data_IF_017780087477
#
_entry.id   IF_017780087477
#
_cell.length_a   1.000
_cell.length_b   1.000
_cell.length_c   1.000
_cell.angle_alpha   90.00
_cell.angle_beta   90.00
_cell.angle_gamma   90.00
#
_symmetry.space_group_name_H-M   'P 1'
#
loop_
_entity.id
_entity.type
_entity.pdbx_description
1 polymer ?
#
# COMPACT_ATOMS: atom_id res chain seq x y z
N UNK A 1 -36.07 -52.64 42.30
CA UNK A 1 -37.13 -52.33 42.49
C UNK A 1 -37.38 -51.81 40.84
N UNK A 2 -37.77 -52.23 39.64
CA UNK A 2 -39.12 -52.83 39.08
C UNK A 2 -39.74 -51.20 39.46
N UNK A 3 -40.34 -50.88 37.80
CA UNK A 3 -40.96 -51.67 36.26
C UNK A 3 -41.01 -50.56 35.38
N UNK A 4 -40.77 -51.07 34.15
CA UNK A 4 -41.54 -51.92 33.32
C UNK A 4 -42.21 -51.25 32.35
N UNK A 5 -42.28 -51.87 31.03
CA UNK A 5 -43.33 -52.30 29.74
C UNK A 5 -43.36 -50.99 29.23
N UNK A 6 -43.25 -50.63 27.67
CA UNK A 6 -43.61 -51.56 26.51
C UNK A 6 -45.30 -51.07 26.35
N UNK A 7 -45.40 -50.47 24.91
CA UNK A 7 -46.35 -51.21 23.94
C UNK A 7 -46.45 -50.14 22.75
N UNK A 8 -45.58 -51.08 21.52
CA UNK A 8 -46.45 -51.34 20.33
C UNK A 8 -47.49 -50.85 19.71
N UNK A 9 -46.86 -50.87 18.18
CA UNK A 9 -47.51 -52.21 17.70
C UNK A 9 -46.30 -51.74 16.09
N UNK A 10 -46.29 -53.20 15.89
CA UNK A 10 -45.24 -53.47 14.48
C UNK A 10 -46.77 -54.46 13.42
N UNK A 11 -45.74 -54.62 12.65
CA UNK A 11 -46.46 -55.47 11.41
C UNK A 11 -47.84 -54.70 10.66
N UNK A 12 -47.58 -54.96 9.15
CA UNK A 12 -46.56 -55.79 7.85
C UNK A 12 -47.09 -55.61 6.64
N UNK A 13 -47.00 -56.16 5.50
CA UNK A 13 -47.76 -55.76 4.35
C UNK A 13 -47.99 -56.67 3.31
N UNK A 14 -49.04 -56.14 2.50
CA UNK A 14 -49.20 -57.05 1.54
C UNK A 14 -49.23 -56.50 0.28
N UNK A 15 -48.96 -57.57 -0.92
CA UNK A 15 -48.61 -57.69 -2.18
C UNK A 15 -49.62 -57.94 -3.54
N UNK A 16 -49.34 -57.62 -4.85
CA UNK A 16 -49.94 -57.97 -5.69
C UNK A 16 -51.27 -56.29 -5.81
N UNK A 17 -51.14 -55.70 -7.28
CA UNK A 17 -50.90 -57.18 -8.68
C UNK A 17 -50.50 -56.01 -9.84
N UNK A 18 -49.91 -56.47 -10.70
CA UNK A 18 -49.10 -56.34 -12.20
C UNK A 18 -50.70 -55.80 -13.12
N UNK A 19 -50.00 -54.40 -13.68
CA UNK A 19 -50.35 -54.59 -15.32
C UNK A 19 -49.55 -54.00 -16.25
N UNK A 20 -48.99 -54.91 -17.22
CA UNK A 20 -48.03 -54.61 -18.35
C UNK A 20 -48.76 -53.67 -19.18
N UNK A 21 -48.17 -52.61 -19.48
CA UNK A 21 -48.16 -51.98 -20.54
C UNK A 21 -47.30 -51.05 -21.34
N UNK A 22 -46.11 -52.02 -21.86
CA UNK A 22 -45.37 -51.33 -23.21
C UNK A 22 -45.59 -50.25 -24.06
N UNK A 23 -45.03 -49.05 -24.18
CA UNK A 23 -45.01 -48.57 -25.74
C UNK A 23 -44.20 -46.91 -25.59
N UNK A 24 -43.07 -47.67 -26.11
CA UNK A 24 -42.25 -46.34 -26.96
C UNK A 24 -41.76 -44.99 -26.23
N UNK A 25 -40.46 -44.85 -26.59
CA UNK A 25 -39.63 -44.32 -26.82
C UNK A 25 -39.72 -42.45 -27.15
N UNK A 26 -39.50 -41.62 -26.46
CA UNK A 26 -39.08 -39.87 -26.66
C UNK A 26 -38.03 -40.15 -26.29
N UNK A 27 -36.93 -39.49 -26.77
CA UNK A 27 -35.57 -38.94 -26.20
C UNK A 27 -36.01 -37.73 -26.57
N UNK A 28 -36.16 -36.68 -25.07
CA UNK A 28 -36.32 -35.34 -25.30
C UNK A 28 -34.60 -35.01 -24.93
N UNK A 29 -34.16 -34.28 -26.08
CA UNK A 29 -33.34 -33.41 -26.16
C UNK A 29 -32.84 -32.46 -24.80
N UNK A 30 -31.90 -32.31 -24.37
CA UNK A 30 -31.02 -31.33 -23.76
C UNK A 30 -31.05 -30.36 -24.68
N UNK A 31 -32.41 -29.63 -23.90
CA UNK A 31 -32.29 -28.19 -23.98
C UNK A 31 -31.37 -27.45 -23.33
N UNK A 32 -30.09 -27.18 -23.75
CA UNK A 32 -28.97 -26.38 -23.37
C UNK A 32 -30.09 -25.21 -23.49
N UNK A 33 -29.95 -24.29 -21.97
CA UNK A 33 -30.26 -22.84 -21.76
C UNK A 33 -28.80 -22.18 -22.33
N UNK A 34 -29.42 -21.49 -23.33
CA UNK A 34 -28.65 -20.46 -23.92
C UNK A 34 -28.50 -19.67 -23.02
N UNK A 35 -27.51 -19.05 -21.75
CA UNK A 35 -27.12 -18.18 -20.72
C UNK A 35 -27.00 -17.34 -21.82
N UNK A 36 -28.57 -16.09 -22.44
CA UNK A 36 -27.91 -14.93 -22.74
C UNK A 36 -26.94 -14.44 -22.23
N UNK A 37 -25.46 -14.19 -22.62
CA UNK A 37 -24.39 -13.11 -22.04
C UNK A 37 -25.16 -11.80 -22.29
N UNK A 38 -25.70 -11.51 -21.73
CA UNK A 38 -26.00 -9.56 -21.17
C UNK A 38 -24.74 -9.51 -20.69
N UNK A 39 -24.01 -8.63 -21.93
CA UNK A 39 -22.94 -7.43 -21.46
C UNK A 39 -22.64 -7.41 -20.29
N UNK A 40 -22.50 -7.58 -19.42
CA UNK A 40 -22.03 -7.21 -18.01
C UNK A 40 -21.34 -5.80 -18.21
N UNK A 41 -22.44 -4.55 -18.29
CA UNK A 41 -21.88 -3.34 -18.18
C UNK A 41 -21.05 -2.94 -16.60
N UNK A 42 -19.95 -2.83 -16.69
CA UNK A 42 -19.10 -2.14 -15.53
C UNK A 42 -20.00 -1.13 -15.06
N UNK A 43 -20.75 -1.27 -13.80
CA UNK A 43 -20.56 0.00 -13.15
C UNK A 43 -19.97 0.37 -12.12
N UNK A 44 -19.99 1.72 -11.84
CA UNK A 44 -19.07 2.72 -11.15
C UNK A 44 -19.88 1.96 -9.89
N UNK A 45 -18.89 1.82 -8.96
CA UNK A 45 -19.56 1.31 -7.16
C UNK A 45 -18.98 2.82 -6.58
N UNK A 46 -19.79 3.26 -5.97
CA UNK A 46 -19.57 4.59 -4.61
C UNK A 46 -20.35 4.23 -3.35
N UNK A 47 -19.69 4.10 -2.49
CA UNK A 47 -20.00 3.63 -1.04
C UNK A 47 -21.05 5.08 -0.51
N UNK A 48 -21.95 4.28 -0.56
CA UNK A 48 -23.37 5.09 0.67
C UNK A 48 -24.50 5.96 -0.67
N UNK A 49 -23.65 5.83 -1.97
CA UNK A 49 -24.46 5.93 -3.10
C UNK A 49 -25.05 5.40 -3.83
N UNK A 50 -24.28 3.81 -4.46
CA UNK A 50 -24.47 3.09 -5.57
C UNK A 50 -25.32 2.04 -4.21
N UNK A 51 -25.95 1.24 -4.89
CA UNK A 51 -26.82 0.23 -4.79
C UNK A 51 -26.07 -0.93 -3.47
N UNK A 52 -26.11 -1.62 -2.70
CA UNK A 52 -25.23 -2.73 -1.71
C UNK A 52 -25.19 -3.66 -3.06
N UNK A 53 -23.20 -4.46 -2.86
CA UNK A 53 -23.16 -5.12 -3.52
C UNK A 53 -23.77 -6.54 -3.04
N UNK A 54 -24.44 -7.10 -4.30
CA UNK A 54 -25.15 -8.39 -4.19
C UNK A 54 -23.84 -9.42 -4.18
N UNK A 55 -24.70 -10.67 -3.88
CA UNK A 55 -23.43 -12.03 -3.39
C UNK A 55 -22.70 -12.85 -4.27
N UNK A 56 -22.91 -12.27 -5.61
CA UNK A 56 -21.62 -12.28 -6.83
C UNK A 56 -21.50 -11.52 -7.69
N UNK A 57 -21.20 -10.48 -6.74
CA UNK A 57 -20.56 -9.17 -7.09
C UNK A 57 -19.11 -8.85 -6.65
N UNK A 58 -18.19 -8.55 -7.65
CA UNK A 58 -16.63 -8.58 -6.88
C UNK A 58 -16.60 -6.81 -7.23
N UNK A 59 -15.75 -6.28 -6.09
CA UNK A 59 -15.36 -4.78 -6.52
C UNK A 59 -14.18 -4.78 -7.18
N UNK A 60 -13.58 -4.44 -8.07
CA UNK A 60 -12.63 -4.47 -9.14
C UNK A 60 -12.44 -3.33 -9.36
N UNK A 61 -10.81 -2.89 -9.28
CA UNK A 61 -10.06 -1.60 -9.21
C UNK A 61 -10.39 -1.12 -10.96
N UNK A 62 -11.14 0.13 -11.18
CA UNK A 62 -11.05 0.97 -12.35
C UNK A 62 -9.94 1.50 -12.84
N UNK A 63 -8.72 0.70 -13.59
CA UNK A 63 -7.35 0.95 -13.66
C UNK A 63 -7.46 2.15 -14.67
N UNK A 64 -8.88 2.80 -14.66
CA UNK A 64 -9.42 4.32 -15.53
C UNK A 64 -8.84 5.51 -15.06
N UNK A 65 -9.17 5.03 -13.66
CA UNK A 65 -8.83 6.45 -12.59
C UNK A 65 -7.81 6.72 -12.21
N UNK A 66 -6.79 6.36 -12.94
CA UNK A 66 -5.23 6.47 -12.13
C UNK A 66 -4.38 6.59 -13.45
N UNK A 67 -3.42 7.01 -13.49
CA UNK A 67 -2.12 7.23 -14.33
C UNK A 67 -1.57 6.31 -14.22
N UNK A 68 -0.63 6.01 -12.86
CA UNK A 68 -0.02 4.66 -12.24
C UNK A 68 -0.77 4.25 -11.13
N UNK A 69 -0.79 2.85 -11.03
CA UNK A 69 -0.69 2.41 -9.43
C UNK A 69 -0.11 1.21 -9.17
N UNK A 70 0.73 1.57 -7.78
CA UNK A 70 1.38 0.23 -7.66
C UNK A 70 1.07 -0.32 -5.75
N UNK A 71 0.80 -1.16 -5.38
CA UNK A 71 1.19 -1.89 -4.04
C UNK A 71 2.27 -2.63 -3.43
N UNK A 72 2.11 -1.81 -2.63
CA UNK A 72 3.53 -2.43 -1.85
C UNK A 72 3.47 -3.49 -0.55
N UNK A 73 3.92 -3.95 -0.20
CA UNK A 73 3.86 -5.07 0.97
C UNK A 73 5.00 -4.47 1.56
N UNK A 74 4.66 -4.27 3.11
CA UNK A 74 5.78 -3.97 3.78
C UNK A 74 5.69 -4.71 5.10
N UNK A 75 6.86 -4.70 5.80
CA UNK A 75 7.11 -6.00 7.15
C UNK A 75 6.12 -5.50 8.22
N UNK A 76 5.68 -4.18 8.49
CA UNK A 76 4.86 -3.70 9.28
C UNK A 76 4.37 -2.44 8.89
N UNK A 77 3.10 -2.27 9.57
CA UNK A 77 2.44 -0.94 9.74
C UNK A 77 3.21 0.08 9.56
N UNK A 78 2.54 1.19 9.03
CA UNK A 78 3.13 2.41 9.12
C UNK A 78 2.11 3.89 9.65
N UNK A 79 2.36 4.62 10.72
CA UNK A 79 1.59 5.83 11.04
C UNK A 79 1.41 7.19 10.12
N UNK A 80 2.41 7.05 9.28
CA UNK A 80 3.13 8.11 8.51
C UNK A 80 4.15 7.85 7.55
N UNK A 81 4.24 8.49 6.75
CA UNK A 81 5.80 8.60 5.88
C UNK A 81 5.66 10.05 5.24
N UNK A 82 7.10 10.36 4.05
CA UNK A 82 7.19 11.69 4.04
C UNK A 82 7.72 11.49 2.59
N UNK A 83 7.76 12.06 1.71
CA UNK A 83 8.17 12.44 0.75
C UNK A 83 9.56 12.57 0.71
N UNK A 84 10.86 12.19 0.04
CA UNK A 84 11.90 12.73 -0.30
C UNK A 84 12.17 13.14 -1.78
N UNK A 85 11.74 14.87 -1.89
CA UNK A 85 11.92 15.40 -2.95
C UNK A 85 13.61 14.74 -3.79
N UNK A 86 13.59 14.68 -5.02
CA UNK A 86 14.39 14.53 -5.49
C UNK A 86 14.89 15.93 -6.48
N UNK A 87 16.05 16.18 -7.57
CA UNK A 87 16.19 17.07 -7.70
C UNK A 87 16.25 16.55 -9.79
N UNK A 88 15.64 15.82 -9.61
CA UNK A 88 15.28 15.46 -11.44
C UNK A 88 14.10 16.53 -12.12
N UNK A 89 13.60 17.61 -11.24
CA UNK A 89 12.75 18.57 -11.42
C UNK A 89 11.04 18.97 -10.96
N UNK A 90 10.50 20.22 -10.32
CA UNK A 90 9.40 20.05 -9.99
C UNK A 90 8.36 19.82 -10.85
N UNK A 91 7.07 19.81 -10.10
CA UNK A 91 5.83 18.84 -10.83
C UNK A 91 6.03 18.68 -12.01
N UNK A 92 6.86 17.37 -11.79
CA UNK A 92 6.87 16.01 -12.48
C UNK A 92 5.47 15.56 -13.63
N UNK A 93 4.82 16.26 -14.53
CA UNK A 93 3.85 15.57 -15.13
C UNK A 93 3.73 13.58 -15.69
N UNK A 94 2.94 13.08 -14.95
CA UNK A 94 3.04 11.26 -15.08
C UNK A 94 2.14 11.68 -16.49
N UNK A 95 2.54 11.21 -17.76
CA UNK A 95 1.37 10.92 -18.65
C UNK A 95 1.46 9.31 -19.29
N UNK A 96 -0.19 8.83 -19.44
CA UNK A 96 -0.28 7.78 -19.47
C UNK A 96 -0.09 7.91 -21.15
N UNK A 97 0.74 6.24 -21.15
CA UNK A 97 1.83 5.93 -22.01
C UNK A 97 3.80 6.69 -21.84
N UNK A 98 3.86 7.57 -20.34
CA UNK A 98 4.73 8.06 -20.51
C UNK A 98 6.13 7.23 -20.27
N UNK A 99 6.87 7.93 -19.43
CA UNK A 99 8.34 7.36 -19.38
C UNK A 99 8.00 6.84 -17.80
N UNK A 100 9.18 5.74 -17.50
CA UNK A 100 9.21 5.43 -16.19
C UNK A 100 9.95 6.52 -14.87
N UNK A 101 9.05 6.70 -14.09
CA UNK A 101 9.25 7.57 -12.97
C UNK A 101 10.12 7.20 -11.87
N UNK A 102 10.42 7.56 -10.57
CA UNK A 102 10.90 6.75 -9.66
C UNK A 102 10.53 8.19 -8.24
N UNK A 103 10.35 7.35 -7.40
CA UNK A 103 10.13 8.25 -5.90
C UNK A 103 10.68 7.86 -4.55
N UNK A 104 11.28 8.78 -3.73
CA UNK A 104 11.97 8.32 -2.47
C UNK A 104 11.30 8.62 -1.56
N UNK A 105 10.93 8.10 -0.64
CA UNK A 105 10.25 8.37 0.44
C UNK A 105 10.97 8.00 2.32
N UNK A 106 10.75 8.43 3.00
CA UNK A 106 10.44 7.88 4.29
C UNK A 106 9.46 7.49 5.03
N UNK A 107 9.22 6.01 5.62
CA UNK A 107 8.23 5.84 6.63
C UNK A 107 8.60 5.38 8.13
N UNK A 108 8.11 5.35 8.68
CA UNK A 108 8.14 5.10 10.03
C UNK A 108 7.61 3.64 10.36
N UNK A 109 7.48 3.32 11.10
CA UNK A 109 7.20 1.74 11.31
C UNK A 109 6.06 1.46 12.59
N UNK A 110 5.63 0.70 12.85
CA UNK A 110 4.59 0.44 14.19
C UNK A 110 4.80 -0.73 14.52
N UNK A 111 5.60 -1.48 15.11
CA UNK A 111 6.05 -3.03 15.43
C UNK A 111 5.64 -3.12 17.03
N UNK A 112 5.16 -4.96 17.11
CA UNK A 112 4.68 -4.80 18.30
C UNK A 112 5.17 -4.58 19.29
N UNK A 113 6.90 -5.09 18.96
CA UNK A 113 7.38 -4.85 19.86
C UNK A 113 8.35 -3.73 19.88
N UNK A 114 8.66 -2.93 20.70
CA UNK A 114 8.58 -1.16 20.67
C UNK A 114 10.40 -1.23 20.12
N UNK A 115 11.46 -1.99 20.27
CA UNK A 115 12.64 -1.68 19.77
C UNK A 115 12.91 -2.66 18.44
N UNK A 116 11.68 -3.13 17.51
CA UNK A 116 11.55 -3.37 16.33
C UNK A 116 11.48 -2.56 15.79
N UNK A 117 11.05 -1.13 16.15
CA UNK A 117 10.84 0.06 14.99
C UNK A 117 11.65 0.31 14.32
N UNK A 118 11.23 1.10 13.04
CA UNK A 118 12.41 1.02 12.33
C UNK A 118 11.96 2.61 11.51
N UNK A 119 12.66 3.31 11.22
CA UNK A 119 13.00 4.24 10.15
C UNK A 119 13.00 3.50 8.23
N UNK A 120 12.23 3.42 7.75
CA UNK A 120 12.48 2.94 6.75
C UNK A 120 12.65 3.90 5.22
N UNK A 121 13.78 4.30 4.55
CA UNK A 121 14.13 4.93 3.65
C UNK A 121 13.96 4.30 2.42
N UNK A 122 13.02 4.29 0.95
CA UNK A 122 12.80 3.55 -0.08
C UNK A 122 13.09 4.35 -0.40
N UNK A 123 13.59 3.70 -2.08
CA UNK A 123 13.58 4.07 -3.18
C UNK A 123 12.44 3.05 -4.34
N UNK A 124 11.58 3.96 -5.23
CA UNK A 124 11.04 2.76 -6.29
C UNK A 124 11.78 3.44 -7.30
N UNK A 125 11.51 2.49 -8.21
CA UNK A 125 12.37 3.26 -9.44
C UNK A 125 11.46 1.89 -10.71
N UNK A 126 11.73 2.48 -11.51
CA UNK A 126 11.05 1.95 -12.85
C UNK A 126 9.17 1.76 -12.98
N UNK A 127 9.13 2.80 -12.23
CA UNK A 127 7.21 2.92 -11.86
C UNK A 127 6.82 3.04 -13.22
N UNK A 128 6.59 2.59 -13.87
CA UNK A 128 5.92 2.73 -15.20
C UNK A 128 4.05 3.27 -15.09
N UNK A 129 3.66 4.35 -15.47
CA UNK A 129 2.39 4.57 -15.98
C UNK A 129 1.62 3.25 -16.93
N UNK A 130 0.35 3.42 -16.53
CA UNK A 130 -0.45 3.19 -17.41
C UNK A 130 -0.36 2.62 -18.76
N UNK A 131 -0.94 1.99 -19.51
CA UNK A 131 -0.49 2.06 -21.19
C UNK A 131 -1.62 2.12 -21.52
N UNK A 132 -2.23 2.89 -22.80
CA UNK A 132 -3.72 3.46 -23.50
C UNK A 132 -3.55 3.60 -24.51
N UNK A 133 -4.01 2.19 -25.74
CA UNK A 133 -4.42 2.54 -26.93
C UNK A 133 -5.05 3.98 -27.46
N UNK A 134 -4.12 4.25 -27.93
CA UNK A 134 -4.89 5.73 -28.58
C UNK A 134 -5.83 5.87 -29.54
N UNK A 135 -7.55 5.58 -29.46
CA UNK A 135 -7.88 4.67 -30.50
C UNK A 135 -8.22 5.91 -31.88
N UNK A 136 -6.98 6.88 -32.49
CA UNK A 136 -7.17 7.68 -33.42
C UNK A 136 -6.04 7.66 -34.27
N UNK A 137 -4.94 7.30 -34.13
CA UNK A 137 -3.16 6.92 -35.12
C UNK A 137 -3.26 5.95 -35.52
N UNK A 138 -3.93 4.46 -35.08
CA UNK A 138 -2.84 3.44 -35.67
C UNK A 138 -4.04 2.65 -36.49
N UNK A 139 -4.99 3.34 -37.01
CA UNK A 139 -6.17 3.00 -37.91
C UNK A 139 -5.44 2.31 -39.34
N UNK A 140 -4.25 2.78 -39.37
CA UNK A 140 -3.31 2.66 -40.59
C UNK A 140 -2.38 1.97 -40.92
N UNK A 141 -2.03 0.51 -39.93
CA UNK A 141 -1.27 -0.45 -40.41
C UNK A 141 -2.24 -1.64 -40.13
N UNK A 142 -2.65 -2.10 -41.51
CA UNK A 142 -3.31 -3.42 -41.34
C UNK A 142 -2.42 -4.55 -41.92
N UNK A 143 -1.69 -4.97 -40.87
CA UNK A 143 -1.17 -6.18 -41.37
C UNK A 143 -1.73 -7.41 -40.26
N UNK A 144 -2.62 -7.98 -40.83
CA UNK A 144 -3.17 -9.29 -40.65
C UNK A 144 -2.16 -10.49 -39.43
N UNK A 145 -2.02 -9.66 -38.33
CA UNK A 145 -1.35 -10.74 -37.05
C UNK A 145 -2.51 -10.52 -35.71
N UNK A 146 -3.33 -11.69 -36.19
CA UNK A 146 -3.95 -11.86 -34.66
C UNK A 146 -3.27 -12.38 -33.98
N UNK A 147 -2.80 -11.84 -33.00
CA UNK A 147 -1.75 -12.60 -32.37
C UNK A 147 -2.77 -11.59 -31.01
N UNK A 148 -3.60 -12.54 -30.62
CA UNK A 148 -4.49 -11.94 -28.95
C UNK A 148 -3.34 -11.88 -28.13
N UNK A 149 -3.24 -10.18 -27.84
CA UNK A 149 -1.98 -9.54 -26.94
C UNK A 149 -2.87 -9.06 -25.72
N UNK A 150 -3.73 -9.50 -25.16
CA UNK A 150 -4.10 -9.42 -24.00
C UNK A 150 -3.15 -8.91 -22.72
N UNK A 151 -2.02 -10.18 -23.22
CA UNK A 151 -1.01 -9.65 -22.13
C UNK A 151 0.12 -8.85 -22.10
N UNK A 152 -0.47 -7.30 -22.57
CA UNK A 152 0.80 -6.45 -22.50
C UNK A 152 -0.11 -5.22 -21.19
N UNK A 153 -0.99 -5.83 -20.53
CA UNK A 153 -1.23 -4.72 -19.58
C UNK A 153 -0.04 -4.91 -18.20
N UNK A 154 0.75 -3.69 -18.07
CA UNK A 154 1.95 -3.06 -18.17
C UNK A 154 1.43 -3.62 -16.48
N UNK A 155 1.27 -4.28 -15.62
CA UNK A 155 1.69 -4.79 -13.92
C UNK A 155 3.18 -4.43 -14.07
N UNK A 156 3.85 -4.21 -14.72
CA UNK A 156 5.43 -4.35 -14.30
C UNK A 156 5.71 -3.63 -12.85
N UNK A 157 5.78 -4.54 -11.87
CA UNK A 157 6.47 -4.03 -10.46
C UNK A 157 7.60 -3.26 -10.66
N UNK A 158 7.52 -2.26 -10.17
CA UNK A 158 8.75 -1.51 -9.53
C UNK A 158 10.12 -1.73 -8.90
N UNK A 159 11.37 -1.58 -9.11
CA UNK A 159 12.25 -1.83 -8.68
C UNK A 159 12.34 -1.24 -7.00
N UNK A 160 12.49 -1.86 -6.21
CA UNK A 160 12.29 -0.98 -4.52
C UNK A 160 13.46 -1.32 -3.61
N UNK A 161 14.44 -0.68 -3.32
CA UNK A 161 15.57 -0.62 -2.53
C UNK A 161 14.93 0.49 -1.04
N UNK A 162 15.24 -0.52 0.21
CA UNK A 162 15.00 -0.03 1.40
C UNK A 162 15.72 0.10 2.67
N UNK A 163 16.26 0.91 3.11
CA UNK A 163 17.79 1.14 3.92
C UNK A 163 16.79 1.52 5.45
N UNK A 164 17.17 0.40 6.35
CA UNK A 164 16.24 0.32 7.51
C UNK A 164 17.05 1.44 8.22
N UNK A 165 16.52 2.01 9.99
CA UNK A 165 17.23 2.71 10.82
C UNK A 165 16.99 2.47 11.87
N UNK A 166 16.95 1.89 12.92
CA UNK A 166 16.41 1.56 14.22
C UNK A 166 15.93 2.50 14.95
N UNK A 167 14.58 2.62 15.56
CA UNK A 167 14.19 3.61 16.47
C UNK A 167 13.77 3.24 17.64
N UNK A 168 13.64 4.14 18.19
CA UNK A 168 13.04 3.84 19.82
C UNK A 168 11.59 4.28 20.07
N UNK A 169 10.80 3.09 20.06
CA UNK A 169 9.30 3.05 19.94
C UNK A 169 8.80 3.22 18.75
N UNK A 170 7.32 3.12 18.83
CA UNK A 170 7.01 3.59 17.56
C UNK A 170 6.83 4.59 17.08
N UNK A 171 6.71 4.79 15.76
CA UNK A 171 7.23 6.17 14.79
C UNK A 171 5.58 6.41 14.75
N UNK A 172 5.14 7.78 15.22
CA UNK A 172 4.17 8.22 15.85
C UNK A 172 3.70 9.58 13.89
N UNK A 173 4.76 9.84 13.94
CA UNK A 173 5.14 10.72 12.68
C UNK A 173 6.34 11.12 12.58
N UNK A 174 6.94 10.64 10.85
CA UNK A 174 8.20 11.23 10.33
C UNK A 174 8.05 12.38 9.44
N UNK A 175 8.86 13.68 9.29
CA UNK A 175 8.88 14.43 8.38
C UNK A 175 10.40 14.68 8.06
N UNK A 176 10.33 15.04 6.97
CA UNK A 176 11.45 14.91 6.22
C UNK A 176 11.29 16.36 5.51
N UNK A 177 12.78 16.85 5.13
CA UNK A 177 13.47 17.89 4.64
C UNK A 177 15.08 18.34 4.36
N UNK A 178 15.08 19.10 3.40
CA UNK A 178 16.67 19.49 2.62
C UNK A 178 16.80 20.88 3.53
N UNK A 179 18.01 20.45 4.49
CA UNK A 179 18.75 21.36 5.09
C UNK A 179 19.59 21.40 4.46
N UNK A 180 20.27 22.92 4.36
CA UNK A 180 22.02 23.10 3.72
C UNK A 180 22.22 22.41 2.66
N UNK A 181 21.53 21.32 1.89
CA UNK A 181 21.94 20.71 0.86
C UNK A 181 22.16 18.52 1.10
N UNK A 182 21.61 18.81 2.29
CA UNK A 182 21.55 17.18 3.03
C UNK A 182 19.98 16.95 3.37
N UNK A 183 19.90 15.76 3.53
CA UNK A 183 18.22 15.38 3.78
C UNK A 183 18.22 15.14 5.57
N UNK A 184 17.20 15.90 6.07
CA UNK A 184 17.22 16.21 7.49
C UNK A 184 15.55 15.25 7.41
N UNK A 185 15.50 14.21 8.82
CA UNK A 185 14.09 13.80 9.23
C UNK A 185 14.09 13.78 10.19
N UNK A 186 12.85 14.67 10.81
CA UNK A 186 12.47 14.23 12.18
C UNK A 186 11.62 13.17 12.43
N UNK A 187 12.02 12.86 13.63
CA UNK A 187 10.94 11.61 14.09
C UNK A 187 10.45 11.60 14.94
N UNK A 188 8.61 11.53 15.69
CA UNK A 188 8.29 11.65 16.99
C UNK A 188 7.71 10.25 17.58
N UNK A 189 7.89 9.65 18.35
CA UNK A 189 8.10 8.35 19.09
C UNK A 189 7.21 8.45 20.26
N UNK A 190 6.24 7.22 20.14
CA UNK A 190 5.16 7.14 21.47
C UNK A 190 5.80 7.24 22.69
N UNK A 191 7.24 7.19 22.88
CA UNK A 191 8.11 7.45 24.07
C UNK A 191 7.96 8.80 24.53
N UNK A 192 7.49 9.75 23.93
CA UNK A 192 7.35 11.58 24.28
C UNK A 192 8.82 11.75 23.52
N UNK A 193 9.63 10.71 22.88
CA UNK A 193 10.94 11.59 22.73
C UNK A 193 10.72 11.91 21.09
N UNK A 194 11.23 12.87 20.78
CA UNK A 194 11.85 13.56 19.27
C UNK A 194 13.27 13.37 18.88
N UNK A 195 13.76 13.01 17.45
CA UNK A 195 14.46 12.42 17.10
C UNK A 195 14.67 13.21 15.71
N UNK A 196 16.02 13.86 15.25
CA UNK A 196 16.19 14.24 14.43
C UNK A 196 17.79 13.33 13.68
N UNK A 197 17.09 12.86 12.91
CA UNK A 197 18.71 12.59 11.76
C UNK A 197 19.27 12.75 10.73
N UNK A 198 20.13 12.44 10.61
CA UNK A 198 20.64 12.55 8.71
C UNK A 198 20.82 11.71 8.07
N UNK A 199 20.06 11.40 6.73
CA UNK A 199 19.41 11.30 5.90
C UNK A 199 20.59 10.40 4.94
N UNK A 200 21.79 11.01 5.00
CA UNK A 200 22.56 10.95 4.03
C UNK A 200 23.21 9.59 2.94
N UNK A 201 23.83 8.87 4.63
CA UNK A 201 24.05 7.33 4.32
C UNK A 201 23.20 6.18 4.35
N UNK A 202 21.66 6.56 4.52
CA UNK A 202 20.86 5.49 3.66
C UNK A 202 19.76 5.82 2.30
N UNK A 203 20.07 7.18 2.25
CA UNK A 203 19.56 8.16 0.66
C UNK A 203 21.02 7.46 -0.20
N UNK A 204 22.06 7.71 0.45
CA UNK A 204 23.07 6.97 -0.58
C UNK A 204 23.15 5.18 -0.88
N UNK A 205 22.87 4.70 0.32
CA UNK A 205 22.42 3.17 0.12
C UNK A 205 21.41 2.71 -0.95
N UNK A 206 20.05 3.53 -0.95
CA UNK A 206 18.99 3.53 -1.73
C UNK A 206 18.89 3.47 -3.20
N UNK A 207 20.00 4.63 -3.32
CA UNK A 207 20.74 4.75 -4.73
C UNK A 207 22.27 4.60 -5.25
N UNK A 208 22.62 3.24 -4.35
CA UNK A 208 23.84 2.42 -5.11
C UNK A 208 23.74 1.13 -4.42
N UNK A 209 23.74 -0.08 -5.76
CA UNK A 209 23.34 -1.14 -4.95
C UNK A 209 24.93 -1.73 -4.14
N UNK A 210 26.14 -1.32 -4.35
CA UNK A 210 27.45 -1.71 -4.11
C UNK A 210 27.32 -1.12 -2.71
N UNK A 211 27.09 -0.18 -2.34
CA UNK A 211 26.77 1.02 -1.02
C UNK A 211 25.81 -0.22 -0.22
N UNK A 212 24.52 -0.31 -0.92
CA UNK A 212 23.55 -1.16 -0.42
C UNK A 212 24.28 -2.52 0.46
N UNK A 213 24.71 -3.14 -0.38
CA UNK A 213 25.15 -4.38 -0.03
C UNK A 213 26.28 -4.31 1.14
N UNK A 214 27.35 -3.34 1.29
CA UNK A 214 28.08 -2.65 2.76
C UNK A 214 26.94 -2.47 3.97
N UNK A 215 26.02 -1.24 3.25
CA UNK A 215 24.51 -0.76 4.46
C UNK A 215 24.20 -2.46 5.02
N UNK A 216 23.76 -3.09 4.42
CA UNK A 216 23.27 -4.45 4.83
C UNK A 216 24.56 -5.59 5.58
N UNK A 217 25.48 -5.70 4.79
CA UNK A 217 26.15 -6.36 5.59
C UNK A 217 27.05 -6.28 6.72
N UNK A 218 26.40 -5.02 7.08
CA UNK A 218 27.33 -4.13 8.36
C UNK A 218 26.04 -3.72 9.31
N UNK A 219 24.72 -4.42 8.85
CA UNK A 219 23.60 -3.80 9.69
C UNK A 219 23.51 -2.23 10.02
N UNK A 220 24.35 -1.79 8.81
CA UNK A 220 24.28 -0.08 9.28
C UNK A 220 23.08 0.74 10.05
N UNK A 221 22.72 1.32 10.91
CA UNK A 221 21.59 2.41 11.87
C UNK A 221 22.32 3.32 11.78
N UNK A 222 22.49 4.65 11.17
CA UNK A 222 23.11 5.86 11.81
C UNK A 222 22.11 6.04 12.97
N UNK A 223 23.13 6.39 13.97
CA UNK A 223 21.68 7.47 15.41
C UNK A 223 21.74 8.78 15.29
N UNK A 224 20.47 8.92 16.01
CA UNK A 224 19.91 10.13 15.82
C UNK A 224 20.92 11.29 16.06
N UNK A 225 21.25 12.68 15.61
CA UNK A 225 22.06 13.84 15.44
C UNK A 225 21.62 14.81 16.30
N UNK A 226 20.17 14.13 17.10
CA UNK A 226 19.71 15.02 18.30
C UNK A 226 18.75 14.29 18.12
N UNK A 227 18.33 14.33 19.81
CA UNK A 227 17.11 13.55 20.86
C UNK A 227 16.55 14.92 21.75
N UNK A 228 15.30 14.89 21.86
CA UNK A 228 14.76 15.44 22.95
C UNK A 228 14.02 14.51 23.67
N UNK A 229 13.63 14.91 24.98
CA UNK A 229 13.06 13.96 25.73
C UNK A 229 12.40 14.98 27.27
N UNK A 230 12.30 15.86 26.77
CA UNK A 230 11.09 17.14 27.11
C UNK A 230 9.50 17.43 27.06
N UNK A 231 9.22 16.63 26.34
CA UNK A 231 7.94 16.47 26.02
C UNK A 231 6.81 15.46 27.43
N UNK A 232 6.05 15.95 27.88
CA UNK A 232 5.48 15.34 29.11
C UNK A 232 4.66 13.81 28.80
N UNK A 233 4.22 13.89 27.43
CA UNK A 233 3.48 12.94 26.98
C UNK A 233 3.61 12.84 25.22
N UNK A 234 3.09 11.25 24.74
CA UNK A 234 3.24 11.31 23.22
C UNK A 234 2.50 12.43 22.68
N UNK A 235 2.84 12.77 21.42
CA UNK A 235 2.34 13.22 20.43
C UNK A 235 2.09 13.04 18.91
N UNK A 236 1.62 13.44 17.95
CA UNK A 236 1.61 13.33 16.52
C UNK A 236 2.16 14.60 15.56
N UNK A 237 2.06 15.79 16.42
CA UNK A 237 2.31 16.80 15.95
C UNK A 237 3.90 17.37 15.56
N UNK A 238 4.46 17.12 13.95
CA UNK A 238 5.58 17.48 13.62
C UNK A 238 5.39 17.83 12.55
N UNK A 239 6.29 19.06 12.29
CA UNK A 239 6.59 19.82 10.91
C UNK A 239 7.80 20.65 10.87
N UNK A 240 8.29 20.68 9.75
CA UNK A 240 9.77 21.77 9.41
C UNK A 240 9.06 22.90 9.12
N UNK A 241 10.00 24.10 9.67
CA UNK A 241 9.53 25.29 8.48
C UNK A 241 9.71 25.11 7.21
N UNK A 242 8.66 25.89 6.50
CA UNK A 242 8.43 26.00 4.81
C UNK A 242 9.31 27.03 4.38
N UNK A 243 9.50 28.25 5.39
CA UNK A 243 9.85 29.97 5.38
C UNK A 243 11.39 29.43 5.33
N UNK A 244 12.23 30.13 3.85
CA UNK A 244 13.78 30.22 3.99
C UNK A 244 13.73 30.78 5.16
N UNK A 245 14.15 31.95 5.18
CA UNK A 245 14.40 32.86 6.47
C UNK A 245 14.85 31.63 8.08
N UNK A 246 13.48 30.91 8.20
CA UNK A 246 13.23 30.11 9.29
C UNK A 246 13.96 28.31 8.69
N UNK A 247 14.90 28.42 7.83
CA UNK A 247 15.31 26.87 8.04
C UNK A 247 16.23 25.81 8.66
N UNK A 248 15.69 24.93 8.76
CA UNK A 248 15.84 24.19 9.75
C UNK A 248 14.71 24.16 11.10
N UNK A 249 14.05 25.45 11.22
CA UNK A 249 12.98 25.71 12.50
C UNK A 249 12.43 24.08 12.20
N UNK A 250 11.65 23.72 13.51
CA UNK A 250 10.66 22.48 13.63
C UNK A 250 9.90 22.87 14.74
N UNK A 251 8.59 22.67 14.79
CA UNK A 251 7.72 22.50 15.78
C UNK A 251 7.23 21.25 16.01
N UNK A 252 6.70 21.24 17.14
CA UNK A 252 6.27 19.73 17.68
C UNK A 252 5.31 19.80 19.02
N UNK A 253 4.45 18.78 18.90
CA UNK A 253 3.33 19.02 19.70
C UNK A 253 2.86 18.06 20.64
N UNK A 254 2.61 17.67 21.74
CA UNK A 254 2.01 16.30 22.73
C UNK A 254 0.55 16.41 22.79
N UNK A 255 0.48 15.07 23.33
CA UNK A 255 -1.22 15.46 23.40
C UNK A 255 -1.59 15.92 24.85
N UNK A 256 -1.08 16.28 25.23
CA UNK A 256 -1.04 17.38 26.50
C UNK A 256 -1.38 18.95 26.22
N UNK A 257 -1.46 18.75 24.70
CA UNK A 257 -0.94 20.69 24.16
C UNK A 257 -0.01 21.37 24.18
N UNK A 258 1.17 20.70 24.91
CA UNK A 258 2.71 21.67 24.66
C UNK A 258 3.14 21.68 23.35
N UNK A 259 3.67 23.00 22.83
CA UNK A 259 4.85 22.86 22.19
C UNK A 259 5.80 23.81 22.05
N UNK A 260 6.50 23.02 21.44
CA UNK A 260 8.06 23.41 21.48
C UNK A 260 8.72 23.78 20.05
N UNK A 261 8.86 24.83 20.00
CA UNK A 261 10.17 25.33 18.86
C UNK A 261 10.89 25.32 18.68
N UNK A 262 11.81 24.60 18.21
CA UNK A 262 12.92 24.39 17.44
C UNK A 262 13.85 25.09 16.98
N UNK A 263 14.83 25.46 17.19
CA UNK A 263 16.02 27.01 16.59
C UNK A 263 17.07 25.52 16.65
N UNK A 264 17.71 26.07 15.26
CA UNK A 264 18.51 25.13 14.22
C UNK A 264 20.27 25.75 15.32
N UNK A 265 21.21 25.18 15.40
CA UNK A 265 22.22 25.68 15.93
C UNK A 265 23.68 25.20 15.10
N UNK A 266 24.82 25.57 15.00
CA UNK A 266 25.85 25.37 14.25
C UNK A 266 25.91 23.55 14.74
N UNK A 267 25.56 22.66 15.63
CA UNK A 267 25.71 21.64 15.77
C UNK A 267 24.46 21.22 16.64
N UNK A 268 23.46 21.13 16.86
CA UNK A 268 22.62 21.06 17.36
C UNK A 268 20.97 22.03 17.39
N UNK A 269 20.19 21.87 18.18
CA UNK A 269 19.07 22.82 18.04
C UNK A 269 18.51 22.77 19.75
N UNK A 270 18.06 23.88 19.69
CA UNK A 270 17.46 24.64 21.34
C UNK A 270 16.19 25.00 20.83
N UNK A 271 15.73 23.69 22.07
CA UNK A 271 14.07 23.37 22.17
C UNK A 271 13.28 24.64 23.11
#
# INVERSE_FOLDING_TARGET
MSDGVNDSLTMKPQNKSENNRKLKIKEETNEMMEVDEHELKDEVYIPGRSRPLEDDEELVMDKRAYRMFFELEVESSSLSFDILTDNLGFDRCIEVNGEAHSACIIAGTEASKGYQNKLVVMRLCNMLPFKRKNSAEDRQSDSEDESDSEEEDSDAEPDVEAATILHQGAVNRVRARQFKGRYLAASWSENGMVFIWELTRPLTAVNDSAVMAEYVRHNESPSPIFTFDGHSAEGFALDWSLHSNSTGHLATGDCNGHIYHWLPRSSDWAV
#
